data_IF_273395111380
#
_entry.id   IF_273395111380
#
_cell.length_a   1.000
_cell.length_b   1.000
_cell.length_c   1.000
_cell.angle_alpha   90.00
_cell.angle_beta   90.00
_cell.angle_gamma   90.00
#
_symmetry.space_group_name_H-M   'P 1'
#
loop_
_entity.id
_entity.type
_entity.pdbx_description
1 polymer ?
#
# COMPACT_ATOMS: atom_id res chain seq x y z
N UNK A 1 -19.59 -6.44 -42.82
CA UNK A 1 -19.67 -7.22 -41.96
C UNK A 1 -18.36 -6.74 -41.80
N UNK A 2 -18.69 -6.23 -40.10
CA UNK A 2 -17.45 -5.76 -39.23
C UNK A 2 -17.40 -7.45 -38.08
N UNK A 3 -16.30 -7.90 -38.07
CA UNK A 3 -15.96 -8.75 -36.91
C UNK A 3 -15.92 -8.35 -35.64
N UNK A 4 -16.44 -7.90 -34.61
CA UNK A 4 -16.77 -7.67 -33.34
C UNK A 4 -14.97 -8.62 -32.67
N UNK A 5 -14.12 -8.15 -32.53
CA UNK A 5 -13.08 -9.19 -31.65
C UNK A 5 -13.79 -9.09 -30.81
N UNK A 6 -14.13 -10.03 -29.81
CA UNK A 6 -14.44 -10.49 -28.52
C UNK A 6 -13.17 -9.99 -27.68
N UNK A 7 -12.98 -9.23 -26.53
CA UNK A 7 -11.82 -8.91 -26.05
C UNK A 7 -11.72 -10.28 -25.21
N UNK A 8 -10.91 -10.46 -24.70
CA UNK A 8 -10.60 -12.08 -24.30
C UNK A 8 -10.96 -11.59 -22.59
N UNK A 9 -11.88 -12.68 -22.19
CA UNK A 9 -12.39 -12.71 -21.30
C UNK A 9 -11.14 -12.91 -19.94
N UNK A 10 -11.33 -12.00 -19.10
CA UNK A 10 -9.99 -12.29 -18.21
C UNK A 10 -10.23 -13.51 -17.31
N UNK A 11 -9.02 -13.72 -17.21
CA UNK A 11 -8.88 -15.34 -16.58
C UNK A 11 -9.01 -14.95 -15.54
N UNK A 12 -9.37 -15.89 -14.96
CA UNK A 12 -10.04 -16.10 -12.81
C UNK A 12 -8.61 -15.78 -12.15
N UNK A 13 -8.55 -14.73 -11.78
CA UNK A 13 -7.55 -15.16 -10.54
C UNK A 13 -7.54 -16.12 -9.39
N UNK A 14 -6.60 -16.33 -8.51
CA UNK A 14 -6.81 -17.14 -7.43
C UNK A 14 -6.57 -16.30 -6.52
N UNK A 15 -7.60 -16.43 -5.00
CA UNK A 15 -8.00 -16.01 -4.17
C UNK A 15 -7.05 -16.61 -3.29
N UNK A 16 -6.50 -16.11 -2.56
CA UNK A 16 -5.50 -16.43 -0.99
C UNK A 16 -5.94 -15.82 0.19
N UNK A 17 -5.77 -16.34 1.38
CA UNK A 17 -5.61 -16.01 2.65
C UNK A 17 -4.59 -14.95 2.56
N UNK A 18 -4.36 -13.80 3.30
CA UNK A 18 -3.66 -13.40 3.10
C UNK A 18 -2.26 -13.79 4.81
N UNK A 19 -1.57 -14.31 4.97
CA UNK A 19 -0.16 -14.59 5.91
C UNK A 19 0.85 -13.00 6.24
N UNK A 20 1.23 -13.39 7.37
CA UNK A 20 2.60 -12.52 7.34
C UNK A 20 4.13 -12.67 6.68
N UNK A 21 4.06 -11.84 5.99
CA UNK A 21 5.26 -11.63 4.98
C UNK A 21 6.05 -10.96 5.59
N UNK A 22 7.91 -11.65 5.18
CA UNK A 22 9.11 -11.30 6.34
C UNK A 22 8.93 -9.42 5.56
N UNK A 23 9.49 -8.62 6.32
CA UNK A 23 10.04 -7.68 6.31
C UNK A 23 11.39 -7.58 4.51
N UNK A 24 11.20 -6.56 3.85
CA UNK A 24 12.20 -6.47 3.11
C UNK A 24 13.52 -5.95 3.69
N UNK A 25 13.44 -5.60 4.91
CA UNK A 25 14.49 -4.30 5.46
C UNK A 25 15.10 -5.88 6.79
N UNK A 26 14.30 -6.81 6.89
CA UNK A 26 15.02 -7.30 8.31
C UNK A 26 14.73 -8.99 8.12
N UNK A 27 13.77 -9.38 7.01
CA UNK A 27 13.55 -10.62 6.48
C UNK A 27 12.85 -11.49 7.78
N UNK A 28 12.32 -10.64 8.80
CA UNK A 28 11.66 -11.18 10.30
C UNK A 28 10.43 -10.77 9.60
N UNK A 29 8.88 -12.08 9.84
CA UNK A 29 7.66 -10.84 9.81
C UNK A 29 7.89 -9.94 9.97
N UNK A 30 6.85 -8.87 9.30
CA UNK A 30 6.44 -7.86 9.64
C UNK A 30 5.61 -7.36 10.79
N UNK A 31 6.26 -6.14 11.60
CA UNK A 31 5.87 -5.83 12.69
C UNK A 31 3.91 -5.36 12.84
N UNK A 32 3.06 -5.98 13.32
CA UNK A 32 2.07 -5.89 12.71
C UNK A 32 0.90 -7.09 12.17
N UNK A 33 2.06 -7.57 11.64
CA UNK A 33 1.14 -8.54 11.16
C UNK A 33 0.80 -8.48 9.78
N UNK A 34 0.35 -9.50 8.48
CA UNK A 34 0.18 -9.01 7.51
C UNK A 34 1.10 -8.94 6.12
N UNK A 35 0.59 -8.40 5.46
CA UNK A 35 1.33 -7.61 4.15
C UNK A 35 0.93 -6.09 3.82
N UNK A 36 2.18 -5.31 3.51
CA UNK A 36 2.04 -4.31 2.98
C UNK A 36 1.36 -4.67 1.68
N UNK A 37 0.76 -3.42 1.38
CA UNK A 37 0.09 -3.00 0.01
C UNK A 37 0.98 -2.40 -0.50
N UNK A 38 1.46 -2.13 -1.37
CA UNK A 38 2.63 -1.42 -2.15
C UNK A 38 1.71 -1.23 -3.45
N UNK A 39 2.93 0.68 -3.93
CA UNK A 39 2.10 0.75 -5.43
C UNK A 39 2.94 -0.24 -6.75
N UNK A 40 3.99 -0.43 -6.31
CA UNK A 40 4.67 -1.26 -7.77
C UNK A 40 6.01 -1.95 -6.52
N UNK A 41 6.32 -3.20 -7.03
CA UNK A 41 7.40 -3.83 -6.16
C UNK A 41 8.23 -3.13 -5.82
N UNK A 42 9.18 -3.51 -4.49
CA UNK A 42 9.80 -2.36 -3.86
C UNK A 42 9.42 -0.98 -4.09
N UNK A 43 7.78 -0.38 -4.24
CA UNK A 43 7.65 0.97 -3.76
C UNK A 43 7.24 1.16 -2.93
N UNK A 44 6.29 2.24 -2.82
CA UNK A 44 5.65 3.00 -1.60
C UNK A 44 4.13 2.30 -0.57
N UNK A 45 4.61 2.49 0.13
CA UNK A 45 3.35 1.71 1.07
C UNK A 45 2.23 2.68 0.78
N UNK A 46 0.86 1.84 0.32
CA UNK A 46 -0.38 2.62 0.57
C UNK A 46 -1.30 1.79 1.26
N UNK A 47 -1.26 0.77 1.69
CA UNK A 47 -2.17 0.18 2.73
C UNK A 47 -1.52 -0.94 3.48
N UNK A 48 -2.22 -2.09 3.99
CA UNK A 48 -2.09 -3.15 4.36
C UNK A 48 -2.80 -3.80 4.59
N UNK A 49 -2.55 -5.77 3.94
CA UNK A 49 -3.42 -6.47 4.32
C UNK A 49 -3.33 -7.32 5.49
N UNK A 50 -4.33 -7.38 6.22
CA UNK A 50 -4.07 -8.24 7.31
C UNK A 50 -3.95 -10.07 7.66
N UNK A 51 -3.60 -10.83 8.53
CA UNK A 51 -3.97 -12.24 8.39
C UNK A 51 -5.08 -11.97 8.29
N UNK A 52 -4.96 -13.18 7.49
CA UNK A 52 -6.34 -13.94 7.22
C UNK A 52 -7.22 -13.21 5.93
N UNK A 53 -7.16 -11.60 5.80
CA UNK A 53 -7.84 -11.31 4.78
C UNK A 53 -7.15 -12.00 3.29
N UNK A 54 -8.75 -11.72 2.35
CA UNK A 54 -8.49 -12.52 1.01
C UNK A 54 -7.86 -11.25 0.23
N UNK A 55 -7.18 -12.35 -0.06
CA UNK A 55 -6.42 -11.64 -1.63
C UNK A 55 -6.40 -12.38 -3.21
N UNK A 56 -7.16 -11.35 -4.10
CA UNK A 56 -7.00 -11.72 -5.80
C UNK A 56 -5.98 -11.89 -6.25
N UNK A 57 -5.02 -12.92 -6.58
CA UNK A 57 -3.37 -12.65 -7.02
C UNK A 57 -3.69 -12.66 -8.56
N UNK A 58 -3.46 -11.83 -9.30
CA UNK A 58 -3.35 -11.94 -11.24
C UNK A 58 -2.59 -12.08 -11.95
N UNK A 59 -1.40 -10.94 -10.63
CA UNK A 59 -0.05 -11.09 -11.60
C UNK A 59 0.94 -11.31 -10.81
N UNK A 60 1.75 -12.43 -10.31
CA UNK A 60 2.59 -13.37 -10.08
C UNK A 60 4.14 -12.58 -10.68
N UNK A 61 5.22 -12.14 -10.19
CA UNK A 61 6.02 -12.01 -10.59
C UNK A 61 7.85 -13.06 -10.78
N UNK A 62 8.28 -12.88 -11.34
CA UNK A 62 9.61 -14.14 -11.06
C UNK A 62 10.17 -13.62 -9.71
N UNK A 63 10.55 -12.39 -9.27
CA UNK A 63 10.51 -12.18 -7.77
C UNK A 63 9.50 -12.30 -6.57
N UNK A 64 8.31 -13.31 -6.92
CA UNK A 64 7.22 -14.02 -6.60
C UNK A 64 6.87 -12.17 -5.47
N UNK A 65 6.20 -11.25 -6.19
CA UNK A 65 5.16 -10.17 -5.94
C UNK A 65 4.41 -10.75 -6.94
N UNK A 66 2.97 -10.11 -5.73
CA UNK A 66 2.03 -10.76 -5.75
C UNK A 66 1.07 -9.23 -6.62
N UNK A 67 0.27 -8.90 -7.59
CA UNK A 67 -0.07 -8.09 -7.78
C UNK A 67 -1.93 -8.53 -8.16
N UNK A 68 -3.22 -7.80 -7.82
CA UNK A 68 -4.49 -7.65 -7.85
C UNK A 68 -4.91 -6.90 -6.25
N UNK A 69 -6.06 -7.80 -5.88
CA UNK A 69 -6.78 -6.76 -5.27
C UNK A 69 -7.23 -7.13 -3.48
N UNK A 70 -6.73 -6.48 -2.85
CA UNK A 70 -7.19 -6.74 -1.73
C UNK A 70 -8.44 -6.55 -1.09
N UNK A 71 -9.30 -7.47 -1.14
CA UNK A 71 -10.62 -7.50 -1.42
C UNK A 71 -11.23 -7.21 0.06
N UNK A 72 -10.48 -7.34 1.71
CA UNK A 72 -11.09 -7.31 2.54
C UNK A 72 -11.10 -5.62 3.13
N UNK A 73 -11.03 -4.73 4.31
CA UNK A 73 -10.99 -3.61 4.94
C UNK A 73 -10.68 -2.70 3.49
N UNK A 74 -9.75 -2.61 2.43
CA UNK A 74 -9.51 -1.80 1.97
C UNK A 74 -9.58 -1.85 0.58
N UNK A 75 -10.56 -2.87 0.27
CA UNK A 75 -11.07 -3.32 -1.27
C UNK A 75 -10.04 -2.33 -2.59
N UNK A 76 -8.61 -2.64 -2.37
CA UNK A 76 -7.94 -2.14 -3.26
C UNK A 76 -7.13 -2.83 -4.46
N UNK A 77 -6.67 -2.04 -5.46
CA UNK A 77 -5.47 -3.16 -5.99
C UNK A 77 -4.24 -2.33 -5.77
N UNK A 78 -3.00 -3.15 -5.77
CA UNK A 78 -2.08 -3.09 -5.14
C UNK A 78 -0.74 -4.23 -5.50
N UNK A 79 0.00 -4.48 -4.99
CA UNK A 79 1.24 -5.34 -4.81
C UNK A 79 1.31 -5.56 -3.62
N UNK A 80 1.48 -6.99 -3.05
CA UNK A 80 1.91 -7.29 -1.85
C UNK A 80 2.96 -8.37 -1.92
N UNK A 81 3.74 -8.17 -0.91
CA UNK A 81 5.28 -8.67 -0.83
C UNK A 81 5.03 -10.29 -1.11
N UNK A 82 6.52 -10.68 -1.67
CA UNK A 82 6.77 -11.99 -1.76
C UNK A 82 6.87 -12.88 -0.37
N UNK A 83 6.03 -13.81 0.15
CA UNK A 83 5.51 -14.86 0.98
C UNK A 83 4.40 -14.61 1.72
N UNK A 84 3.47 -13.27 1.16
CA UNK A 84 2.30 -13.15 2.01
C UNK A 84 1.07 -14.37 1.63
N UNK A 85 1.29 -14.90 0.27
CA UNK A 85 0.18 -15.47 -0.09
C UNK A 85 -0.11 -16.96 0.99
N UNK A 86 -1.03 -17.17 1.59
CA UNK A 86 -1.60 -18.36 2.43
C UNK A 86 -2.46 -18.95 1.91
N UNK A 87 -3.33 -20.06 2.30
CA UNK A 87 -3.91 -21.11 1.73
C UNK A 87 -4.85 -20.67 0.77
N UNK A 88 -5.22 -21.16 -0.03
CA UNK A 88 -6.24 -20.87 -1.18
C UNK A 88 -7.10 -21.14 -0.95
N UNK A 89 -8.30 -20.15 -1.36
CA UNK A 89 -9.46 -19.82 -0.95
C UNK A 89 -10.74 -19.93 -2.25
N UNK A 90 -10.11 -20.52 -3.11
CA UNK A 90 -10.81 -20.51 -4.75
C UNK A 90 -10.54 -19.69 -5.36
N UNK A 91 -11.70 -19.66 -6.73
CA UNK A 91 -11.48 -18.61 -7.77
C UNK A 91 -12.33 -17.46 -7.64
N UNK A 92 -12.10 -16.50 -8.37
CA UNK A 92 -12.66 -15.12 -8.38
C UNK A 92 -12.26 -14.76 -10.13
N UNK A 93 -13.43 -13.82 -10.26
CA UNK A 93 -12.79 -12.87 -11.40
C UNK A 93 -12.28 -11.74 -11.29
N UNK A 94 -11.19 -11.22 -12.28
CA UNK A 94 -10.44 -10.49 -12.65
C UNK A 94 -11.13 -9.17 -11.68
N UNK A 95 -10.10 -8.97 -11.11
CA UNK A 95 -10.66 -7.11 -10.44
C UNK A 95 -9.93 -5.91 -10.73
N UNK A 96 -8.71 -6.28 -11.05
CA UNK A 96 -7.54 -5.20 -11.03
C UNK A 96 -6.47 -5.40 -12.47
N UNK A 97 -7.43 -4.48 -13.62
CA UNK A 97 -6.79 -4.05 -14.71
C UNK A 97 -5.19 -3.71 -15.44
N UNK A 98 -4.63 -4.37 -16.24
CA UNK A 98 -3.35 -3.76 -16.52
C UNK A 98 -3.36 -2.03 -16.27
N UNK A 99 -4.37 -1.97 -17.04
CA UNK A 99 -4.52 0.09 -16.56
C UNK A 99 -4.49 0.48 -15.33
N UNK A 100 -5.12 -0.18 -14.45
CA UNK A 100 -4.93 -0.05 -12.80
C UNK A 100 -3.58 0.16 -12.20
N UNK A 101 -2.76 -1.42 -12.49
CA UNK A 101 -1.80 -1.72 -12.26
C UNK A 101 -0.50 -0.60 -12.99
N UNK A 102 -0.36 -0.01 -14.29
CA UNK A 102 0.14 0.94 -14.81
C UNK A 102 -0.10 2.59 -13.91
N UNK A 103 -1.33 3.00 -13.49
CA UNK A 103 -1.82 3.87 -13.21
C UNK A 103 -1.28 4.10 -11.77
N UNK A 104 -1.36 3.11 -10.89
CA UNK A 104 -0.78 2.89 -9.31
C UNK A 104 0.69 3.01 -9.67
N UNK A 105 1.24 2.39 -10.14
CA UNK A 105 2.75 2.49 -10.20
C UNK A 105 3.30 3.92 -9.69
N UNK A 106 3.23 4.82 -10.88
CA UNK A 106 3.22 6.48 -10.62
C UNK A 106 3.39 6.97 -9.11
N UNK A 107 4.30 7.53 -8.53
CA UNK A 107 4.14 8.06 -7.37
C UNK A 107 3.14 8.70 -6.93
N UNK A 108 2.60 10.17 -7.66
CA UNK A 108 2.22 11.21 -7.95
C UNK A 108 0.78 10.74 -7.92
N UNK A 109 0.72 9.56 -8.31
CA UNK A 109 -0.74 8.55 -8.50
C UNK A 109 -0.93 8.62 -6.27
N UNK A 110 -0.41 8.08 -5.62
CA UNK A 110 -0.32 7.47 -4.70
C UNK A 110 -0.55 8.79 -3.29
N UNK A 111 0.54 9.64 -3.27
CA UNK A 111 0.59 10.92 -2.81
C UNK A 111 1.28 12.35 -3.13
N UNK A 112 1.90 13.41 -2.49
CA UNK A 112 2.42 14.47 -2.50
C UNK A 112 3.89 14.76 -1.60
N UNK A 113 4.70 15.44 -1.95
CA UNK A 113 5.23 16.03 -0.87
C UNK A 113 6.18 15.29 -0.21
N UNK A 114 7.12 14.17 -1.14
CA UNK A 114 7.69 13.10 -0.93
C UNK A 114 9.23 13.84 -0.34
N UNK A 115 9.61 12.84 0.87
CA UNK A 115 10.60 13.17 1.66
C UNK A 115 12.09 13.19 0.97
N UNK A 116 12.26 12.73 -0.41
CA UNK A 116 13.43 12.22 -1.17
C UNK A 116 13.09 12.22 -2.23
N UNK A 117 14.00 12.07 -3.50
CA UNK A 117 13.81 11.92 -5.09
C UNK A 117 13.06 10.19 -5.40
N UNK A 118 12.59 10.19 -6.19
CA UNK A 118 12.64 8.62 -6.76
C UNK A 118 13.75 7.96 -6.28
N UNK A 119 13.61 6.88 -5.95
CA UNK A 119 14.61 5.80 -5.86
C UNK A 119 15.36 5.60 -4.67
N UNK A 120 15.65 6.77 -3.77
CA UNK A 120 16.91 7.20 -3.12
C UNK A 120 16.86 7.04 -2.01
N UNK A 121 15.24 7.45 -1.14
CA UNK A 121 15.42 6.77 0.19
C UNK A 121 14.27 5.37 0.50
N UNK A 122 14.57 4.62 1.39
CA UNK A 122 13.84 3.41 1.92
C UNK A 122 12.89 3.83 2.87
N UNK A 123 13.48 4.15 4.14
CA UNK A 123 12.60 4.25 5.51
C UNK A 123 12.12 6.13 5.62
N UNK A 124 12.51 6.88 4.87
CA UNK A 124 11.93 8.47 5.32
C UNK A 124 12.72 9.23 5.89
N UNK A 125 12.18 10.88 6.37
CA UNK A 125 13.17 11.26 7.05
C UNK A 125 12.46 11.58 8.54
N UNK A 126 13.42 11.75 9.78
CA UNK A 126 13.14 11.65 10.61
C UNK A 126 11.99 13.11 10.98
N UNK A 127 10.92 13.16 11.77
CA UNK A 127 10.39 13.93 11.86
C UNK A 127 9.18 14.00 12.95
N UNK A 128 9.12 15.04 14.06
CA UNK A 128 8.00 15.12 15.04
C UNK A 128 7.03 14.57 14.83
N UNK A 129 6.07 13.64 15.36
CA UNK A 129 5.00 13.20 15.51
C UNK A 129 4.12 13.41 16.91
N UNK A 130 2.95 13.38 17.12
CA UNK A 130 2.28 14.00 17.83
C UNK A 130 1.47 12.27 18.37
N UNK A 131 1.99 11.62 20.00
CA UNK A 131 1.49 10.62 20.01
C UNK A 131 0.14 10.46 20.73
N UNK A 132 -0.33 11.46 20.97
CA UNK A 132 -2.22 11.48 21.45
C UNK A 132 -2.84 11.02 20.35
N UNK A 133 -2.26 11.32 18.88
CA UNK A 133 -3.04 10.64 17.81
C UNK A 133 -2.86 9.18 17.95
N UNK A 134 -3.76 8.58 16.33
CA UNK A 134 -3.57 7.05 16.48
C UNK A 134 -3.14 7.10 15.03
N UNK A 135 -2.17 6.39 14.58
CA UNK A 135 -1.45 5.50 13.70
C UNK A 135 -2.37 4.48 13.09
N UNK A 136 -2.85 4.49 11.83
CA UNK A 136 -3.49 3.40 11.12
C UNK A 136 -2.52 2.59 10.08
N UNK A 137 -3.22 1.79 9.45
CA UNK A 137 -2.22 0.78 8.49
C UNK A 137 -3.19 1.36 7.29
N UNK A 138 -4.17 1.45 7.51
CA UNK A 138 -4.93 1.50 6.46
C UNK A 138 -5.83 3.27 6.25
N UNK A 139 -5.73 3.60 5.02
CA UNK A 139 -6.52 4.84 4.41
C UNK A 139 -6.88 5.33 3.37
N UNK A 140 -6.88 4.47 2.49
CA UNK A 140 -7.58 4.32 1.00
C UNK A 140 -7.91 3.45 1.42
N UNK A 141 -9.64 3.50 0.35
CA UNK A 141 -10.42 1.98 0.17
C UNK A 141 -10.45 2.16 -1.16
N UNK A 142 -10.62 1.18 -2.23
CA UNK A 142 -10.29 1.20 -3.50
C UNK A 142 -9.01 1.75 -4.35
N UNK A 143 -8.92 2.20 -5.62
CA UNK A 143 -8.17 2.26 -6.73
C UNK A 143 -7.89 3.47 -6.93
N UNK A 144 -8.67 4.81 -6.65
CA UNK A 144 -9.00 6.42 -6.84
C UNK A 144 -8.28 6.89 -5.37
N UNK A 145 -7.17 7.17 -5.26
CA UNK A 145 -6.23 7.80 -4.33
C UNK A 145 -6.22 9.19 -4.43
N UNK A 146 -7.10 10.10 -5.16
CA UNK A 146 -7.53 11.28 -4.80
C UNK A 146 -9.07 11.54 -4.22
N UNK A 147 -9.44 10.39 -4.96
CA UNK A 147 -10.99 10.46 -3.84
C UNK A 147 -11.63 9.89 -2.89
N UNK A 148 -10.96 8.40 -2.91
CA UNK A 148 -10.93 7.72 -1.83
C UNK A 148 -10.10 7.54 -0.52
N UNK A 149 -9.65 8.75 -0.41
CA UNK A 149 -9.00 9.06 0.70
C UNK A 149 -10.33 8.87 2.30
N UNK A 150 -9.54 8.84 3.66
CA UNK A 150 -9.93 9.29 4.56
C UNK A 150 -11.04 7.66 4.80
N UNK A 151 -10.36 6.98 4.92
CA UNK A 151 -11.32 5.60 5.26
C UNK A 151 -9.84 5.23 6.43
N UNK A 152 -9.89 5.28 7.39
CA UNK A 152 -9.27 5.13 8.69
C UNK A 152 -9.39 3.90 8.94
N UNK A 153 -8.83 2.90 9.24
CA UNK A 153 -8.96 1.85 9.54
C UNK A 153 -7.64 0.80 9.76
N UNK A 154 -7.96 -0.34 10.79
CA UNK A 154 -6.88 -1.05 10.66
C UNK A 154 -6.13 -0.28 12.21
N UNK A 155 -6.72 0.07 13.24
CA UNK A 155 -5.61 0.65 14.06
C UNK A 155 -4.74 0.26 14.65
N UNK A 156 -3.42 0.96 14.19
CA UNK A 156 -2.10 0.45 15.09
C UNK A 156 -1.85 0.65 16.02
N UNK A 157 -2.02 1.52 16.85
CA UNK A 157 -1.84 2.76 18.42
C UNK A 157 -1.30 4.02 18.23
N UNK A 158 -1.14 4.52 19.31
CA UNK A 158 -0.24 5.81 19.28
C UNK A 158 1.27 5.68 18.77
N UNK A 159 1.36 6.77 18.10
CA UNK A 159 2.59 6.45 17.57
C UNK A 159 3.72 6.76 18.51
N UNK A 160 5.19 7.26 17.90
CA UNK A 160 6.30 7.57 18.64
C UNK A 160 6.52 9.06 18.22
N UNK A 161 7.13 9.70 19.65
CA UNK A 161 7.02 11.08 19.19
C UNK A 161 8.22 11.50 17.99
N UNK A 162 8.69 10.54 17.49
CA UNK A 162 9.30 10.74 16.41
C UNK A 162 9.06 9.87 15.56
N UNK A 163 8.73 10.11 14.02
CA UNK A 163 8.61 8.38 13.31
C UNK A 163 9.17 9.21 11.68
N UNK A 164 9.17 8.38 10.69
CA UNK A 164 9.93 8.63 9.37
C UNK A 164 9.19 9.13 8.16
N UNK A 165 8.77 10.21 8.16
CA UNK A 165 7.84 10.77 7.14
C UNK A 165 8.38 10.33 5.92
N UNK A 166 7.36 9.94 4.93
CA UNK A 166 7.67 9.37 3.66
C UNK A 166 7.23 10.31 2.40
N UNK A 167 5.36 10.37 2.60
CA UNK A 167 4.98 11.40 1.63
C UNK A 167 3.15 11.64 2.44
N UNK A 168 2.72 12.85 1.86
CA UNK A 168 1.78 12.96 2.27
C UNK A 168 0.62 12.70 1.17
N UNK A 169 -0.32 11.75 1.59
CA UNK A 169 -1.68 11.58 0.72
C UNK A 169 -1.65 12.18 -0.48
N UNK A 170 -2.61 12.00 -1.34
CA UNK A 170 -2.67 12.67 -2.79
C UNK A 170 -3.72 13.97 -2.21
N UNK A 171 -4.87 13.49 -1.31
CA UNK A 171 -5.60 14.22 -0.40
C UNK A 171 -5.16 15.01 0.14
N UNK A 172 -4.48 15.27 0.47
CA UNK A 172 -3.35 16.09 1.76
C UNK A 172 -3.84 16.06 3.06
N UNK A 173 -4.83 15.12 3.60
CA UNK A 173 -5.05 14.83 4.77
C UNK A 173 -4.61 14.27 6.00
N UNK A 174 -3.68 13.04 5.36
CA UNK A 174 -2.66 11.72 6.20
C UNK A 174 -1.25 12.24 5.35
N UNK A 175 -0.41 11.82 6.47
CA UNK A 175 1.02 11.11 5.71
C UNK A 175 1.44 10.35 5.95
N UNK A 176 2.03 9.23 5.30
CA UNK A 176 2.76 7.90 5.20
C UNK A 176 3.93 8.24 6.03
N UNK A 177 3.76 7.58 7.11
CA UNK A 177 4.83 7.36 8.19
C UNK A 177 5.59 6.06 8.31
N UNK A 178 6.86 5.97 8.68
CA UNK A 178 7.43 4.35 9.01
C UNK A 178 7.54 4.69 10.83
N UNK A 179 6.93 4.20 11.72
CA UNK A 179 7.45 3.93 13.22
C UNK A 179 7.75 2.95 13.51
N UNK A 180 8.68 3.47 14.42
CA UNK A 180 9.83 2.51 14.42
C UNK A 180 9.46 1.06 15.69
N UNK A 181 8.38 0.92 16.27
CA UNK A 181 7.66 0.22 16.82
C UNK A 181 6.33 -0.90 15.78
N UNK A 182 5.36 0.50 15.07
CA UNK A 182 4.75 -0.51 14.62
C UNK A 182 4.65 -0.37 13.08
N UNK A 183 5.81 0.27 12.57
CA UNK A 183 5.83 -0.20 11.12
C UNK A 183 5.46 0.90 10.52
N UNK A 184 5.17 1.11 9.09
CA UNK A 184 4.43 1.88 7.93
C UNK A 184 2.98 1.89 8.29
N UNK A 185 2.28 3.16 8.33
CA UNK A 185 1.27 2.94 8.66
C UNK A 185 0.91 4.96 7.70
N UNK A 186 -0.29 5.37 8.42
CA UNK A 186 -0.81 6.76 7.91
C UNK A 186 -1.12 7.67 9.49
N UNK A 187 -0.87 8.72 9.27
CA UNK A 187 -1.20 9.50 10.43
C UNK A 187 -1.94 10.57 9.64
N UNK A 188 -3.08 11.52 10.33
CA UNK A 188 -3.47 12.65 10.10
C UNK A 188 -2.25 13.65 9.80
N UNK A 189 -2.32 14.88 8.79
CA UNK A 189 -1.68 15.86 7.90
C UNK A 189 -1.59 16.86 9.69
N UNK A 190 -2.35 16.88 10.30
CA UNK A 190 -1.94 17.41 11.85
C UNK A 190 -1.32 16.79 12.87
N UNK A 191 -1.15 15.59 12.32
CA UNK A 191 -0.14 14.96 14.22
C UNK A 191 0.93 14.61 13.30
N UNK A 192 1.78 15.47 12.78
CA UNK A 192 3.05 14.74 12.09
C UNK A 192 3.70 16.41 11.65
N UNK A 193 5.27 16.60 11.68
CA UNK A 193 5.61 17.31 10.95
C UNK A 193 5.80 17.22 9.77
N UNK A 194 5.60 18.07 8.85
CA UNK A 194 5.96 17.67 7.25
C UNK A 194 7.59 18.37 7.28
N UNK A 195 8.36 17.12 6.45
CA UNK A 195 9.67 18.45 6.55
C UNK A 195 10.30 19.05 5.50
N UNK A 196 10.92 19.84 5.74
CA UNK A 196 11.30 20.89 4.73
C UNK A 196 11.86 20.87 3.26
N UNK A 197 12.59 19.81 2.91
CA UNK A 197 12.78 19.53 1.80
C UNK A 197 12.18 18.44 1.32
N UNK A 198 11.52 18.64 -0.04
CA UNK A 198 10.40 18.12 -0.94
C UNK A 198 10.61 18.02 -2.37
N UNK A 199 10.08 16.72 -2.66
CA UNK A 199 10.75 16.17 -4.27
C UNK A 199 8.65 15.52 -4.70
N UNK A 200 9.09 16.71 -5.78
CA UNK A 200 7.59 16.25 -6.21
C UNK A 200 7.73 16.23 -7.88
N UNK A 201 8.77 15.56 -8.06
CA UNK A 201 9.38 14.68 -9.59
C UNK A 201 8.40 13.37 -9.59
N UNK A 202 8.11 12.77 -10.63
CA UNK A 202 7.25 11.73 -10.78
C UNK A 202 8.80 10.68 -11.08
N UNK A 203 7.91 9.52 -10.75
CA UNK A 203 9.11 8.82 -11.41
C UNK A 203 9.39 8.36 -12.45
#
# INVERSE_FOLDING_TARGET
MALLTAAPAAQAGEVHRIKTAPSPSTGAPIDGGGSWIVNKPSGYYVGRAMPGDTFDDEVTTSANWHFGRAQSTVNMCGWVLPGSMGADAGPVADSCSATTQATISHRLTVGRDYNAPAHQATDGSSVPANPACTLYFNYFYGTDFASNGGHWATAAGAPQSSVRYRFTTRDGQAAVVRDTVLGWGFLPIGCVQRPASLYNDND
#
